data_IF_267787225343
#
_entry.id   IF_267787225343
#
_cell.length_a   1.000
_cell.length_b   1.000
_cell.length_c   1.000
_cell.angle_alpha   90.00
_cell.angle_beta   90.00
_cell.angle_gamma   90.00
#
_symmetry.space_group_name_H-M   'P 1'
#
loop_
_entity.id
_entity.type
_entity.pdbx_description
1 polymer ?
#
# COMPACT_ATOMS: atom_id res chain seq x y z
N UNK A 1 18.28 -39.07 33.73
CA UNK A 1 17.43 -38.41 32.48
C UNK A 1 17.91 -37.10 32.28
N UNK A 2 18.41 -36.75 31.38
CA UNK A 2 19.01 -35.85 30.37
C UNK A 2 17.96 -35.50 29.08
N UNK A 3 17.78 -34.17 28.97
CA UNK A 3 16.86 -33.99 27.99
C UNK A 3 18.43 -33.65 26.63
N UNK A 4 17.26 -33.64 25.18
CA UNK A 4 17.60 -33.81 23.93
C UNK A 4 17.92 -32.75 23.43
N UNK A 5 19.65 -32.03 23.56
CA UNK A 5 20.49 -30.92 23.02
C UNK A 5 19.30 -31.03 21.73
N UNK A 6 18.93 -30.27 20.76
CA UNK A 6 19.30 -30.09 19.66
C UNK A 6 20.54 -29.41 18.84
N UNK A 7 21.29 -30.52 18.07
CA UNK A 7 22.07 -29.76 17.28
C UNK A 7 22.07 -29.15 16.13
N UNK A 8 22.14 -27.92 16.52
CA UNK A 8 21.92 -26.66 14.98
C UNK A 8 23.68 -27.17 14.28
N UNK A 9 23.70 -27.73 12.94
CA UNK A 9 24.71 -27.79 12.26
C UNK A 9 25.09 -26.69 11.98
N UNK A 10 26.09 -25.92 11.75
CA UNK A 10 27.22 -24.85 10.82
C UNK A 10 27.24 -25.79 10.59
N UNK A 11 26.52 -25.27 8.58
CA UNK A 11 26.81 -25.35 7.77
C UNK A 11 27.74 -23.62 7.18
N UNK A 12 28.84 -23.93 7.30
CA UNK A 12 30.27 -22.40 6.85
C UNK A 12 30.53 -22.80 5.38
N UNK A 13 29.36 -22.16 4.45
CA UNK A 13 29.78 -22.09 3.21
C UNK A 13 30.26 -20.49 3.00
N UNK A 14 31.44 -20.14 2.63
CA UNK A 14 31.90 -18.76 2.50
C UNK A 14 31.04 -18.31 1.42
N UNK A 15 30.43 -17.30 1.58
CA UNK A 15 29.78 -16.26 0.69
C UNK A 15 28.77 -15.57 1.13
N UNK A 16 28.84 -14.19 1.66
CA UNK A 16 27.75 -13.18 1.65
C UNK A 16 26.31 -13.22 2.55
N UNK A 17 26.58 -13.97 4.05
CA UNK A 17 25.74 -14.13 4.53
C UNK A 17 24.52 -12.85 4.48
N UNK A 18 23.46 -13.07 3.86
CA UNK A 18 21.90 -12.58 4.16
C UNK A 18 21.48 -13.54 5.38
N UNK A 19 21.65 -12.63 6.69
CA UNK A 19 20.87 -12.80 7.59
C UNK A 19 18.83 -12.81 7.81
N UNK A 20 18.37 -14.06 7.51
CA UNK A 20 17.25 -13.55 7.82
C UNK A 20 16.85 -13.70 9.81
N UNK A 21 16.42 -12.57 9.81
CA UNK A 21 16.44 -13.13 11.12
C UNK A 21 14.34 -13.23 11.48
N UNK A 22 14.25 -14.03 12.05
CA UNK A 22 13.06 -14.17 12.62
C UNK A 22 12.71 -12.59 13.73
N UNK A 23 11.64 -11.88 13.39
CA UNK A 23 10.83 -11.10 14.25
C UNK A 23 11.86 -10.91 15.13
N UNK A 24 13.22 -10.34 15.60
CA UNK A 24 14.09 -10.22 16.34
C UNK A 24 14.15 -8.47 17.08
N UNK A 25 13.04 -8.20 17.85
CA UNK A 25 12.82 -6.98 18.54
C UNK A 25 14.23 -5.65 17.59
N UNK A 26 13.72 -5.40 17.16
CA UNK A 26 13.95 -4.64 16.71
C UNK A 26 14.38 -3.15 17.40
N UNK A 27 15.30 -2.85 18.12
CA UNK A 27 14.99 -1.56 19.23
C UNK A 27 14.52 -0.47 18.38
N UNK A 28 14.05 0.05 18.86
CA UNK A 28 13.41 1.18 18.22
C UNK A 28 14.71 2.14 17.93
N UNK A 29 14.74 2.62 16.88
CA UNK A 29 15.48 3.54 16.51
C UNK A 29 14.18 4.84 17.11
N UNK A 30 14.75 6.06 17.60
CA UNK A 30 13.67 6.94 17.50
C UNK A 30 13.42 7.65 16.19
N UNK A 31 12.11 7.45 16.12
CA UNK A 31 11.49 7.86 15.13
C UNK A 31 11.33 6.23 14.16
N UNK A 32 11.21 5.49 14.23
CA UNK A 32 11.33 4.39 13.81
C UNK A 32 10.24 3.77 13.68
N UNK A 33 9.35 3.56 12.72
CA UNK A 33 8.07 1.97 12.39
C UNK A 33 7.94 1.27 11.83
N UNK A 34 7.41 -0.18 12.50
CA UNK A 34 7.73 -0.95 12.24
C UNK A 34 6.36 -1.88 11.62
N UNK A 35 5.36 -1.63 10.51
CA UNK A 35 4.55 -2.74 10.41
C UNK A 35 4.87 -3.37 9.69
N UNK A 36 3.29 -4.79 10.32
CA UNK A 36 3.18 -5.89 10.01
C UNK A 36 3.11 -6.13 8.89
N UNK A 37 4.02 -6.98 7.56
CA UNK A 37 4.14 -7.16 6.44
C UNK A 37 2.90 -8.51 5.95
N UNK A 38 1.65 -8.67 5.47
CA UNK A 38 1.17 -9.65 5.75
C UNK A 38 0.40 -10.06 4.15
N UNK A 39 0.41 -11.31 3.57
CA UNK A 39 0.03 -11.50 2.39
C UNK A 39 -1.79 -11.50 2.79
N UNK A 40 -2.29 -11.15 1.47
CA UNK A 40 -3.58 -10.65 1.74
C UNK A 40 -5.03 -11.67 1.79
N UNK A 41 -4.10 -12.79 1.55
CA UNK A 41 -4.83 -14.38 1.32
C UNK A 41 -4.48 -15.05 2.49
N UNK A 42 -3.18 -15.02 3.08
CA UNK A 42 -2.63 -15.36 4.10
C UNK A 42 -3.56 -16.13 5.53
N UNK A 43 -3.34 -16.24 6.26
CA UNK A 43 -3.81 -16.84 7.85
C UNK A 43 -3.67 -15.43 8.55
N UNK A 44 -2.32 -14.82 8.33
CA UNK A 44 -2.15 -13.86 9.36
C UNK A 44 -3.09 -12.03 8.74
N UNK A 45 -3.97 -12.07 7.60
CA UNK A 45 -4.45 -11.30 7.31
C UNK A 45 -5.60 -10.91 8.33
N UNK A 46 -5.82 -9.70 8.31
CA UNK A 46 -6.99 -9.26 9.40
C UNK A 46 -8.29 -9.62 8.56
N UNK A 47 -8.43 -9.36 7.78
CA UNK A 47 -9.48 -9.35 6.80
C UNK A 47 -9.49 -10.42 6.04
N UNK A 48 -9.60 -11.61 6.03
CA UNK A 48 -10.11 -12.70 4.86
C UNK A 48 -10.57 -12.18 4.15
N UNK A 49 -10.09 -12.40 2.55
CA UNK A 49 -10.69 -12.42 1.18
C UNK A 49 -11.56 -13.78 0.97
N UNK A 50 -13.16 -13.09 0.96
CA UNK A 50 -13.54 -14.60 0.45
C UNK A 50 -13.49 -15.06 -1.53
N UNK A 51 -12.90 -14.06 -1.63
CA UNK A 51 -12.00 -14.89 -3.28
C UNK A 51 -11.00 -15.28 -2.70
N UNK A 52 -10.15 -16.61 -1.91
CA UNK A 52 -9.20 -17.09 -1.81
C UNK A 52 -8.79 -18.18 -2.93
N UNK A 53 -7.39 -17.80 -3.76
CA UNK A 53 -7.28 -18.73 -4.73
C UNK A 53 -6.95 -20.30 -4.07
N UNK A 54 -7.50 -21.21 -5.41
CA UNK A 54 -7.17 -22.17 -4.88
C UNK A 54 -6.08 -23.05 -4.48
N UNK A 55 -5.87 -23.92 -3.94
CA UNK A 55 -4.48 -24.44 -3.74
C UNK A 55 -3.48 -24.62 -5.14
N UNK A 56 -4.13 -25.10 -6.46
CA UNK A 56 -3.93 -25.04 -7.54
C UNK A 56 -3.41 -23.64 -8.11
N UNK A 57 -4.28 -22.96 -7.76
CA UNK A 57 -3.52 -22.01 -8.29
C UNK A 57 -2.67 -20.95 -7.35
N UNK A 58 -2.65 -21.06 -6.42
CA UNK A 58 -1.73 -20.47 -5.65
C UNK A 58 -0.06 -20.97 -5.82
N UNK A 59 0.03 -22.38 -6.01
CA UNK A 59 1.19 -23.36 -6.02
C UNK A 59 1.60 -22.85 -8.05
N UNK A 60 0.79 -22.81 -8.82
CA UNK A 60 1.01 -22.36 -10.20
C UNK A 60 1.77 -21.35 -10.28
N UNK A 61 0.99 -19.98 -9.54
CA UNK A 61 1.52 -18.55 -8.91
C UNK A 61 3.16 -18.59 -8.60
N UNK A 62 3.13 -19.56 -7.41
CA UNK A 62 4.32 -19.75 -7.37
C UNK A 62 5.45 -20.18 -7.92
N UNK A 63 5.22 -21.09 -8.79
CA UNK A 63 5.97 -21.75 -10.06
C UNK A 63 6.31 -20.74 -11.09
N UNK A 64 5.27 -19.77 -11.88
CA UNK A 64 5.78 -19.05 -12.70
C UNK A 64 6.52 -17.50 -12.14
N UNK A 65 6.73 -17.50 -10.28
CA UNK A 65 7.01 -16.28 -10.07
C UNK A 65 8.71 -16.65 -9.98
N UNK A 66 8.70 -17.77 -9.33
CA UNK A 66 9.75 -18.50 -9.50
C UNK A 66 10.84 -18.47 -10.89
N UNK A 67 10.37 -18.87 -12.00
CA UNK A 67 10.96 -19.01 -12.84
C UNK A 67 11.08 -17.83 -13.83
N UNK A 68 10.32 -16.80 -13.36
CA UNK A 68 10.73 -15.53 -13.38
C UNK A 68 12.03 -15.03 -12.87
N UNK A 69 12.18 -15.48 -11.65
CA UNK A 69 13.39 -15.16 -10.86
C UNK A 69 14.54 -15.43 -10.98
N UNK A 70 14.17 -16.80 -11.56
CA UNK A 70 15.33 -17.93 -12.54
C UNK A 70 15.90 -17.35 -13.64
N UNK A 71 15.03 -16.37 -14.20
CA UNK A 71 15.43 -15.96 -15.76
C UNK A 71 16.02 -14.61 -16.03
N UNK A 72 15.89 -14.39 -14.83
CA UNK A 72 17.05 -13.25 -14.84
C UNK A 72 16.21 -11.68 -15.39
N UNK A 73 14.73 -11.92 -15.60
CA UNK A 73 13.74 -10.86 -15.69
C UNK A 73 13.39 -10.91 -17.24
N UNK A 74 14.00 -11.87 -17.87
CA UNK A 74 14.03 -11.77 -19.50
C UNK A 74 12.38 -11.90 -20.27
N UNK A 75 11.71 -12.52 -19.18
CA UNK A 75 10.35 -12.86 -20.04
C UNK A 75 9.18 -12.08 -19.19
N UNK A 76 9.27 -11.07 -19.83
CA UNK A 76 7.56 -10.46 -19.00
C UNK A 76 6.29 -11.15 -19.29
N UNK A 77 6.21 -12.44 -18.92
CA UNK A 77 5.37 -13.36 -18.48
C UNK A 77 4.20 -12.57 -16.92
N UNK A 78 3.04 -11.83 -17.43
CA UNK A 78 2.24 -11.01 -16.38
C UNK A 78 1.73 -12.28 -15.67
N UNK A 79 2.56 -12.37 -14.29
CA UNK A 79 2.62 -12.95 -13.06
C UNK A 79 1.54 -12.01 -12.47
N UNK A 80 0.22 -12.41 -12.26
CA UNK A 80 -0.48 -11.80 -10.93
C UNK A 80 -0.09 -11.94 -9.96
N UNK A 81 0.60 -10.73 -9.49
CA UNK A 81 1.83 -10.29 -8.26
C UNK A 81 0.69 -11.14 -7.03
N UNK A 82 1.68 -11.96 -6.59
CA UNK A 82 0.58 -12.58 -5.06
C UNK A 82 0.64 -11.05 -4.39
N UNK A 83 -0.20 -10.17 -3.67
CA UNK A 83 -0.11 -8.96 -3.03
C UNK A 83 -0.01 -9.15 -1.71
N UNK A 84 0.75 -8.59 -1.41
CA UNK A 84 0.65 -8.21 -0.08
C UNK A 84 0.23 -6.70 0.16
N UNK A 85 -0.49 -6.63 1.58
CA UNK A 85 -1.27 -5.82 2.60
C UNK A 85 -0.62 -5.36 3.88
N UNK A 86 -0.39 -4.21 4.10
CA UNK A 86 -0.95 -3.87 5.30
C UNK A 86 -1.65 -2.78 6.01
N UNK A 87 -1.94 -2.87 7.04
CA UNK A 87 -2.75 -2.02 7.96
C UNK A 87 -2.33 -0.71 8.48
N UNK A 88 -3.25 0.38 8.19
CA UNK A 88 -2.28 1.55 8.71
C UNK A 88 -3.35 2.35 9.52
N UNK A 89 -3.20 3.55 9.82
CA UNK A 89 -4.33 4.09 10.83
C UNK A 89 -4.46 5.66 9.64
N UNK A 90 -5.50 6.13 9.17
CA UNK A 90 -5.54 7.19 8.44
C UNK A 90 -7.28 7.97 9.07
N UNK A 91 -6.43 9.54 9.27
CA UNK A 91 -7.31 10.26 10.28
C UNK A 91 -7.10 10.68 11.27
N UNK A 92 -7.81 11.73 11.82
CA UNK A 92 -8.00 11.83 13.12
C UNK A 92 -9.51 12.04 13.75
N UNK A 93 -10.19 10.98 14.89
CA UNK A 93 -9.66 9.78 15.14
C UNK A 93 -8.82 8.93 13.58
N UNK A 94 -7.69 8.42 13.81
CA UNK A 94 -7.25 7.49 13.03
C UNK A 94 -8.32 6.01 13.01
N UNK A 95 -8.77 5.36 11.66
CA UNK A 95 -9.66 4.92 10.95
C UNK A 95 -8.43 3.88 10.63
N UNK A 96 -9.31 2.15 10.63
CA UNK A 96 -7.71 1.55 9.98
C UNK A 96 -8.28 1.18 8.33
N UNK A 97 -6.88 1.08 7.54
CA UNK A 97 -7.09 0.99 6.12
C UNK A 97 -6.53 -0.19 5.93
N UNK A 98 -6.66 -1.21 5.15
CA UNK A 98 -5.58 -2.44 4.49
C UNK A 98 -5.83 -1.83 3.01
N UNK A 99 -4.48 -1.45 3.39
CA UNK A 99 -3.79 -1.32 1.62
C UNK A 99 -2.69 -2.11 1.26
N UNK A 100 -3.05 -2.26 -0.58
CA UNK A 100 -1.86 -2.89 -0.98
C UNK A 100 -0.50 -2.15 -1.12
N UNK A 101 0.78 -2.98 -0.87
CA UNK A 101 1.87 -2.50 -0.75
C UNK A 101 2.62 -2.48 -1.86
N UNK A 102 2.95 -1.39 -2.58
CA UNK A 102 3.64 -1.43 -4.08
C UNK A 102 4.49 -0.87 -3.94
N UNK A 103 5.78 -0.97 -4.40
CA UNK A 103 6.85 -1.13 -4.39
C UNK A 103 7.48 -0.11 -5.77
N UNK A 104 6.41 -0.34 -6.59
CA UNK A 104 5.98 -0.05 -8.72
C UNK A 104 5.42 1.34 -8.64
N UNK A 105 4.89 1.56 -7.83
CA UNK A 105 4.00 3.21 -8.03
C UNK A 105 4.26 4.15 -6.45
N UNK A 106 4.16 5.47 -6.92
CA UNK A 106 4.93 6.66 -6.03
C UNK A 106 3.09 7.29 -5.42
N UNK A 107 2.45 7.44 -6.09
CA UNK A 107 1.30 7.84 -5.44
C UNK A 107 0.15 6.67 -4.75
N UNK A 108 0.08 7.02 -2.86
CA UNK A 108 -1.10 6.06 -2.29
C UNK A 108 -2.38 6.71 -2.52
N UNK A 109 -3.09 5.96 -1.70
CA UNK A 109 -4.30 6.07 -2.35
C UNK A 109 -5.51 5.42 -1.54
N UNK A 110 -6.25 5.57 -0.70
CA UNK A 110 -7.97 5.09 -0.50
C UNK A 110 -9.10 5.65 -0.73
N UNK A 111 -9.79 4.46 -0.88
CA UNK A 111 -11.70 4.78 -1.33
C UNK A 111 -11.78 5.39 -0.37
N UNK A 112 -12.71 6.94 -0.92
CA UNK A 112 -13.48 7.45 0.08
C UNK A 112 -14.82 7.56 0.08
N UNK A 113 -15.20 8.15 1.33
CA UNK A 113 -16.79 8.15 1.16
C UNK A 113 -17.11 9.86 0.64
N UNK A 114 -18.63 10.06 0.12
CA UNK A 114 -19.39 9.19 -0.58
C UNK A 114 -18.84 8.54 -1.71
N UNK A 115 -18.70 7.23 -1.96
CA UNK A 115 -18.41 6.70 -3.23
C UNK A 115 -19.76 5.14 -3.97
N UNK A 116 -19.92 5.96 -4.64
CA UNK A 116 -21.27 5.14 -5.47
C UNK A 116 -20.64 3.90 -6.07
N UNK A 117 -21.35 2.94 -5.87
CA UNK A 117 -21.08 1.00 -6.44
C UNK A 117 -20.80 1.46 -7.62
N UNK A 118 -21.31 2.58 -8.84
CA UNK A 118 -21.18 2.21 -10.37
C UNK A 118 -19.39 2.78 -10.52
N UNK A 119 -19.31 3.54 -9.59
CA UNK A 119 -17.94 4.16 -9.95
C UNK A 119 -16.65 3.53 -8.71
N UNK A 120 -17.19 2.66 -7.89
CA UNK A 120 -15.91 2.25 -7.17
C UNK A 120 -16.43 1.16 -7.10
N UNK A 121 -15.81 -0.04 -6.48
CA UNK A 121 -15.69 -1.36 -6.32
C UNK A 121 -16.14 -1.31 -4.80
N UNK A 122 -16.66 -2.66 -4.08
CA UNK A 122 -17.19 -2.98 -2.88
C UNK A 122 -16.32 -3.51 -2.19
N UNK A 123 -15.47 -2.30 -1.36
CA UNK A 123 -14.56 -2.66 -0.03
C UNK A 123 -15.37 -3.61 0.72
N UNK A 124 -14.32 -4.54 1.57
CA UNK A 124 -14.69 -5.03 2.45
C UNK A 124 -14.91 -4.26 3.74
N UNK A 125 -13.81 -3.56 4.50
CA UNK A 125 -13.78 -2.43 5.09
C UNK A 125 -14.59 -0.92 5.03
N UNK A 126 -14.67 -0.37 6.06
CA UNK A 126 -15.14 0.86 5.94
C UNK A 126 -14.46 1.60 5.07
N UNK A 127 -15.37 2.50 3.86
CA UNK A 127 -14.55 3.04 3.29
C UNK A 127 -13.81 4.58 4.35
N UNK A 128 -13.03 5.52 3.74
CA UNK A 128 -12.58 6.38 4.66
C UNK A 128 -12.93 7.74 4.41
N UNK A 129 -13.58 8.21 5.56
CA UNK A 129 -14.81 9.54 5.19
C UNK A 129 -14.29 10.48 5.60
N UNK A 130 -13.82 11.18 4.27
CA UNK A 130 -13.10 13.03 4.69
C UNK A 130 -14.02 13.65 6.02
N UNK A 131 -15.12 13.55 5.71
CA UNK A 131 -15.76 14.52 6.95
C UNK A 131 -15.56 13.77 8.17
N UNK A 132 -15.41 13.03 8.61
CA UNK A 132 -14.97 12.69 9.63
C UNK A 132 -13.71 12.59 10.49
N UNK A 133 -12.52 13.19 10.13
CA UNK A 133 -11.37 13.46 10.70
C UNK A 133 -11.04 14.76 10.21
N UNK A 134 -10.66 15.27 11.85
CA UNK A 134 -10.46 16.56 11.70
C UNK A 134 -9.39 17.29 10.90
N UNK A 135 -8.57 16.44 10.46
CA UNK A 135 -6.96 16.68 10.02
C UNK A 135 -6.66 16.50 8.23
N UNK A 136 -8.53 16.17 7.95
CA UNK A 136 -8.54 16.10 6.60
C UNK A 136 -8.27 17.45 5.73
N UNK A 137 -7.66 17.66 4.89
CA UNK A 137 -7.46 19.21 4.38
C UNK A 137 -7.45 18.67 2.39
N UNK A 138 -8.41 18.89 1.36
CA UNK A 138 -8.23 18.91 0.14
C UNK A 138 -6.90 19.64 -0.29
N UNK A 139 -6.23 19.33 -1.25
CA UNK A 139 -5.09 20.18 -1.82
C UNK A 139 -5.87 21.29 -2.85
N UNK A 140 -5.55 22.73 -2.19
CA UNK A 140 -6.35 23.51 -3.32
C UNK A 140 -5.92 23.33 -4.92
N UNK A 141 -6.78 23.56 -5.84
CA UNK A 141 -6.28 23.65 -6.66
C UNK A 141 -5.78 24.62 -7.38
N UNK A 142 -4.02 24.70 -8.02
CA UNK A 142 -3.49 25.31 -8.40
C UNK A 142 -2.26 26.21 -7.60
N UNK A 143 -2.48 25.36 -6.37
CA UNK A 143 -1.50 25.49 -5.14
C UNK A 143 -0.12 24.72 -5.82
N UNK A 144 1.17 25.24 -5.16
CA UNK A 144 2.60 24.58 -5.67
C UNK A 144 2.51 22.87 -5.58
N UNK A 145 2.05 22.31 -4.45
CA UNK A 145 1.71 20.99 -4.32
C UNK A 145 0.66 20.13 -5.29
N UNK A 146 -0.23 21.30 -6.13
CA UNK A 146 -0.70 20.80 -6.73
C UNK A 146 -0.38 20.60 -8.12
N UNK A 147 0.57 21.69 -8.39
CA UNK A 147 1.10 21.82 -9.68
C UNK A 147 2.45 20.60 -9.86
N UNK A 148 2.81 20.28 -8.74
CA UNK A 148 3.90 19.11 -8.73
C UNK A 148 3.38 18.34 -9.24
N UNK A 149 2.15 17.49 -8.92
CA UNK A 149 1.83 16.54 -9.77
C UNK A 149 1.19 16.41 -11.12
N UNK A 150 1.29 17.65 -11.62
CA UNK A 150 1.82 17.62 -12.81
C UNK A 150 2.42 17.21 -13.26
N UNK A 151 3.70 17.90 -12.98
CA UNK A 151 4.96 17.34 -13.51
C UNK A 151 5.07 15.39 -13.70
N UNK A 152 4.60 15.09 -12.25
CA UNK A 152 4.93 13.81 -12.04
C UNK A 152 3.60 12.83 -12.66
N UNK A 153 3.03 13.51 -13.69
CA UNK A 153 1.88 12.73 -14.45
C UNK A 153 0.72 12.14 -13.60
N UNK A 154 0.66 12.68 -12.29
CA UNK A 154 -0.43 11.72 -11.18
C UNK A 154 -1.78 12.96 -11.35
N UNK A 155 -1.67 14.13 -12.09
CA UNK A 155 -2.90 14.88 -11.93
C UNK A 155 -4.00 14.63 -12.51
N UNK A 156 -5.20 15.38 -12.57
CA UNK A 156 -6.73 15.07 -13.31
C UNK A 156 -6.96 17.04 -13.40
N UNK A 157 -6.50 17.58 -13.36
CA UNK A 157 -7.12 18.98 -13.21
C UNK A 157 -7.74 19.66 -12.09
N UNK A 158 -8.47 20.20 -11.97
CA UNK A 158 -9.20 20.78 -10.70
C UNK A 158 -10.53 19.95 -11.34
N UNK A 159 -10.86 19.79 -9.87
CA UNK A 159 -12.37 19.49 -9.49
C UNK A 159 -13.19 20.38 -10.65
N UNK A 160 -14.63 19.81 -10.63
CA UNK A 160 -15.70 20.91 -11.30
C UNK A 160 -16.04 21.98 -11.17
N UNK A 161 -15.77 22.38 -9.74
CA UNK A 161 -16.17 23.86 -8.84
C UNK A 161 -14.35 24.03 -8.93
N UNK A 162 -13.76 24.12 -9.71
CA UNK A 162 -12.40 24.82 -9.31
C UNK A 162 -11.84 24.32 -8.36
N UNK A 163 -12.05 24.29 -7.49
CA UNK A 163 -10.99 24.44 -5.87
C UNK A 163 -10.34 23.37 -5.53
N UNK A 164 -10.41 21.98 -5.81
CA UNK A 164 -9.69 20.54 -5.18
C UNK A 164 -8.69 20.81 -6.42
N UNK A 165 -7.34 19.78 -6.23
CA UNK A 165 -6.81 18.92 -7.15
C UNK A 165 -6.88 17.92 -7.33
N UNK A 166 -7.43 17.72 -8.18
CA UNK A 166 -7.91 16.55 -9.21
C UNK A 166 -6.26 14.99 -9.05
N UNK A 167 -6.43 13.92 -8.69
CA UNK A 167 -5.34 12.83 -9.18
C UNK A 167 -6.15 11.78 -10.15
N UNK A 168 -5.29 11.13 -10.70
CA UNK A 168 -5.77 9.97 -11.21
C UNK A 168 -4.53 9.41 -11.52
N UNK A 169 -4.59 8.11 -11.17
CA UNK A 169 -3.35 6.65 -11.49
C UNK A 169 -3.84 6.09 -12.36
N UNK A 170 -3.33 5.64 -13.49
CA UNK A 170 -3.60 4.54 -14.45
C UNK A 170 -2.45 3.61 -14.65
N UNK A 171 -2.83 2.32 -13.55
CA UNK A 171 -1.63 0.78 -13.70
C UNK A 171 -1.49 -0.01 -14.80
N UNK A 172 0.02 -0.40 -14.95
CA UNK A 172 0.21 -1.08 -16.05
C UNK A 172 -0.70 -2.51 -16.02
N UNK A 173 -1.37 -2.94 -15.54
CA UNK A 173 -2.63 -4.18 -15.77
C UNK A 173 -3.79 -2.91 -16.13
N UNK A 174 -3.65 -2.07 -16.23
CA UNK A 174 -5.13 -1.21 -17.24
C UNK A 174 -6.08 -1.09 -15.67
N UNK A 175 -5.67 -1.15 -14.52
CA UNK A 175 -6.49 -0.47 -13.49
C UNK A 175 -6.60 0.67 -13.31
N UNK A 176 -7.35 1.85 -12.90
CA UNK A 176 -7.32 3.33 -12.61
C UNK A 176 -7.96 3.69 -11.29
N UNK A 177 -7.47 4.74 -10.82
CA UNK A 177 -8.06 5.64 -9.96
C UNK A 177 -8.35 6.81 -10.19
N UNK A 178 -9.01 7.25 -9.25
CA UNK A 178 -9.07 8.95 -9.41
C UNK A 178 -10.15 9.34 -8.47
N UNK A 179 -9.59 11.01 -8.55
CA UNK A 179 -10.47 11.47 -6.97
C UNK A 179 -9.89 12.88 -6.59
N UNK A 180 -9.66 13.26 -5.39
CA UNK A 180 -9.12 14.31 -4.68
C UNK A 180 -8.13 14.16 -4.16
N UNK A 181 -6.88 14.83 -4.69
CA UNK A 181 -5.58 14.74 -3.90
C UNK A 181 -5.35 15.40 -2.86
N UNK A 182 -5.17 15.16 -1.47
CA UNK A 182 -5.67 15.41 -0.36
C UNK A 182 -4.40 15.38 0.64
N UNK A 183 -4.58 16.11 2.21
CA UNK A 183 -3.53 16.07 3.08
C UNK A 183 -4.22 15.11 4.08
N UNK A 184 -3.86 14.45 4.76
CA UNK A 184 -4.30 13.76 5.87
C UNK A 184 -2.94 13.15 7.25
N UNK A 185 -3.24 13.38 8.62
CA UNK A 185 -2.61 12.62 9.08
C UNK A 185 -2.38 11.30 8.87
N UNK A 186 -1.36 10.09 8.47
CA UNK A 186 -1.47 8.71 8.96
C UNK A 186 -0.49 8.26 9.99
N UNK A 187 -0.96 7.38 10.71
CA UNK A 187 -0.19 6.38 11.82
C UNK A 187 0.32 5.49 11.33
N UNK A 188 1.05 5.25 11.34
CA UNK A 188 2.03 3.36 10.90
C UNK A 188 1.96 2.72 11.72
N UNK A 189 2.49 3.41 13.40
CA UNK A 189 2.29 2.96 14.11
C UNK A 189 1.94 3.75 15.54
N UNK A 190 1.44 3.15 16.87
CA UNK A 190 1.25 3.75 18.46
C UNK A 190 1.39 5.10 18.05
N UNK A 191 2.59 5.17 17.60
CA UNK A 191 3.95 6.72 18.24
C UNK A 191 4.83 6.88 17.02
N UNK A 192 4.20 6.80 15.99
CA UNK A 192 4.57 7.15 14.50
C UNK A 192 3.79 7.62 13.80
N UNK A 193 3.52 9.13 13.45
CA UNK A 193 2.36 9.56 12.80
C UNK A 193 2.90 11.18 12.05
N UNK A 194 2.78 10.76 10.72
CA UNK A 194 3.16 11.82 9.85
C UNK A 194 2.17 12.54 9.40
N UNK A 195 1.93 13.66 9.67
CA UNK A 195 0.75 14.77 9.81
C UNK A 195 0.56 15.40 8.60
N UNK A 196 1.22 15.44 8.00
CA UNK A 196 1.13 16.03 6.28
C UNK A 196 1.33 14.78 5.15
N UNK A 197 0.69 13.98 4.99
CA UNK A 197 0.94 12.56 4.43
C UNK A 197 -0.14 13.47 3.03
N UNK A 198 0.08 13.48 2.39
CA UNK A 198 -0.69 13.77 0.89
C UNK A 198 -0.74 12.05 0.27
N UNK A 199 -2.24 11.95 -0.28
CA UNK A 199 -2.91 11.38 -0.72
C UNK A 199 -3.79 11.36 -1.55
N UNK A 200 -4.17 10.42 -2.59
CA UNK A 200 -5.60 9.98 -3.12
C UNK A 200 -6.27 10.51 -2.66
N UNK A 201 -7.55 10.50 -2.13
CA UNK A 201 -9.03 10.39 -1.97
C UNK A 201 -9.87 9.95 -2.82
N UNK A 202 -9.97 8.32 -3.31
CA UNK A 202 -10.35 8.29 -4.45
C UNK A 202 -12.00 7.90 -4.33
N UNK A 203 -12.79 8.11 -5.38
CA UNK A 203 -14.18 7.99 -5.55
C UNK A 203 -14.79 7.45 -6.72
N UNK A 204 -13.66 7.30 -7.84
CA UNK A 204 -13.81 6.29 -8.82
C UNK A 204 -12.58 5.22 -9.38
N UNK A 205 -12.66 3.89 -9.41
CA UNK A 205 -12.05 2.87 -9.33
C UNK A 205 -12.55 2.11 -11.40
N UNK A 206 -11.48 1.49 -11.76
CA UNK A 206 -11.76 1.03 -12.52
C UNK A 206 -10.61 -0.08 -12.63
N UNK A 207 -11.31 -1.47 -12.87
CA UNK A 207 -10.20 -2.63 -12.81
C UNK A 207 -10.49 -4.08 -12.15
N UNK A 208 -10.04 -4.91 -11.96
CA UNK A 208 -10.36 -6.24 -11.04
C UNK A 208 -9.96 -5.58 -9.99
N UNK A 209 -10.94 -6.20 -8.91
CA UNK A 209 -11.65 -5.97 -7.86
C UNK A 209 -10.97 -6.69 -6.75
N UNK A 210 -9.85 -6.83 -5.67
CA UNK A 210 -9.21 -7.45 -4.91
C UNK A 210 -9.54 -6.91 -3.56
N UNK A 211 -10.90 -6.32 -3.31
CA UNK A 211 -11.70 -5.63 -2.52
C UNK A 211 -10.05 -4.98 -1.50
N UNK A 212 -9.78 -4.22 -1.40
CA UNK A 212 -8.78 -3.87 -1.16
C UNK A 212 -9.13 -1.80 -0.56
N UNK A 213 -8.44 -1.38 0.70
CA UNK A 213 -9.13 -0.18 1.02
C UNK A 213 -8.27 0.98 -0.07
N UNK A 214 -7.05 0.63 -0.38
CA UNK A 214 -5.89 1.70 -1.21
C UNK A 214 -4.78 0.38 -1.33
N UNK A 215 -3.99 1.42 -1.80
CA UNK A 215 -2.51 1.12 -2.18
C UNK A 215 -1.70 2.26 -1.83
N UNK A 216 -0.16 1.55 -1.06
CA UNK A 216 0.58 2.54 -0.47
C UNK A 216 1.73 2.36 -1.16
N UNK A 217 2.33 3.53 -2.16
CA UNK A 217 3.50 3.83 -2.70
C UNK A 217 4.33 3.78 -1.78
N UNK A 218 5.52 2.80 -2.47
CA UNK A 218 6.90 2.87 -2.14
C UNK A 218 7.71 3.05 -3.19
N UNK A 219 7.38 3.99 -3.89
CA UNK A 219 7.77 4.02 -5.13
C UNK A 219 9.83 5.53 -5.00
N UNK A 220 10.00 6.04 -5.63
CA UNK A 220 11.05 6.55 -5.62
C UNK A 220 10.51 7.99 -5.92
N UNK A 221 9.26 8.36 -6.07
CA UNK A 221 9.28 9.95 -6.50
C UNK A 221 8.90 10.54 -4.90
N UNK A 222 8.43 12.22 -5.31
CA UNK A 222 8.52 12.54 -3.52
C UNK A 222 7.12 12.62 -3.40
N UNK A 223 5.92 11.86 -3.83
CA UNK A 223 4.83 11.41 -3.53
C UNK A 223 4.72 10.15 -2.46
N UNK A 224 5.61 9.24 -2.64
CA UNK A 224 5.76 8.18 -2.30
C UNK A 224 6.19 7.86 -0.34
N UNK A 225 5.99 6.95 -0.29
CA UNK A 225 5.98 7.17 1.61
C UNK A 225 7.10 7.03 1.87
N UNK A 226 8.39 6.80 1.24
CA UNK A 226 9.90 6.80 1.64
C UNK A 226 9.94 8.11 1.97
N UNK A 227 9.32 9.25 0.68
CA UNK A 227 9.84 10.43 0.87
C UNK A 227 9.45 11.25 2.28
N UNK A 228 8.75 10.54 2.95
CA UNK A 228 8.11 11.57 4.32
C UNK A 228 8.90 11.27 5.35
N UNK A 229 9.53 12.11 6.35
CA UNK A 229 9.83 12.15 7.59
C UNK A 229 9.24 11.90 8.66
N UNK A 230 9.19 10.67 9.57
CA UNK A 230 8.50 10.25 10.69
C UNK A 230 8.92 10.94 12.07
N UNK A 231 7.91 12.06 12.41
CA UNK A 231 8.67 12.43 13.72
C UNK A 231 7.77 11.84 15.12
#
# INVERSE_FOLDING_TARGET
MASPLFLCILLVIFGSYVSISAAGDVTPRLNSATVPVVHRHGPCAKSQSTDKPSFAEALHRSRVRADYIMSWGRSWTRTRSTWSVVTLGLGTPAVEQVVLLDTGSDLSWVQCAPCNSTQCYQQKDPLFDPRKSSTYAPVPCGSDVCNSLQSDHFDNGCTNDGTECGFRVEYGDGSKTKGVYSNEALTLAPSVVINDFHFGCGYKQAGPNDKFDGLLGLGGAPESLPAYSMT
#
